data_IF_201497255010
#
_entry.id   IF_201497255010
#
_cell.length_a   1.000
_cell.length_b   1.000
_cell.length_c   1.000
_cell.angle_alpha   90.00
_cell.angle_beta   90.00
_cell.angle_gamma   90.00
#
_symmetry.space_group_name_H-M   'P 1'
#
loop_
_entity.id
_entity.type
_entity.pdbx_description
1 polymer ?
#
# COMPACT_ATOMS: atom_id res chain seq x y z
N UNK A 1 8.87 -24.18 4.29
CA UNK A 1 8.51 -22.98 2.60
C UNK A 1 9.21 -21.85 3.23
N UNK A 2 9.44 -20.90 2.21
CA UNK A 2 9.98 -19.78 2.06
C UNK A 2 8.69 -18.65 2.04
N UNK A 3 8.65 -17.86 3.01
CA UNK A 3 7.83 -17.30 2.75
C UNK A 3 7.15 -16.53 1.33
N UNK A 4 6.21 -16.00 1.26
CA UNK A 4 5.71 -15.31 -1.02
C UNK A 4 5.16 -14.21 -0.01
N UNK A 5 5.63 -13.12 -0.82
CA UNK A 5 4.62 -11.62 -0.76
C UNK A 5 4.42 -10.72 -1.50
N UNK A 6 3.67 -10.94 -2.35
CA UNK A 6 3.12 -9.81 -3.46
C UNK A 6 3.27 -8.53 -2.68
N UNK A 7 3.12 -7.23 -3.14
CA UNK A 7 2.56 -6.49 -2.94
C UNK A 7 2.43 -5.12 -3.85
N UNK A 8 1.18 -4.79 -4.04
CA UNK A 8 0.90 -3.56 -4.91
C UNK A 8 0.33 -2.29 -4.42
N UNK A 9 0.53 -1.09 -5.27
CA UNK A 9 0.15 0.23 -4.48
C UNK A 9 -0.09 1.00 -5.77
N UNK A 10 -1.52 1.92 -5.38
CA UNK A 10 -2.24 2.99 -6.46
C UNK A 10 -1.53 4.17 -5.76
N UNK A 11 -0.87 4.75 -7.17
CA UNK A 11 -0.14 6.54 -6.41
C UNK A 11 -1.20 7.32 -7.53
N UNK A 12 -0.34 8.69 -7.12
CA UNK A 12 -0.78 9.91 -8.06
C UNK A 12 0.09 9.83 -9.13
N UNK A 13 1.34 9.49 -8.88
CA UNK A 13 2.25 9.20 -10.19
C UNK A 13 3.30 8.32 -10.13
N UNK A 14 4.46 8.25 -11.14
CA UNK A 14 4.84 7.24 -10.72
C UNK A 14 6.43 7.32 -10.31
N UNK A 15 6.60 8.12 -9.50
CA UNK A 15 8.09 9.13 -8.96
C UNK A 15 7.72 9.11 -7.75
N UNK A 16 9.10 8.56 -6.95
CA UNK A 16 8.97 8.85 -5.89
C UNK A 16 8.78 10.27 -5.39
N UNK A 17 8.33 10.66 -4.60
CA UNK A 17 7.31 11.92 -4.19
C UNK A 17 6.09 12.18 -4.03
N UNK A 18 5.32 10.95 -5.11
CA UNK A 18 4.36 11.00 -5.21
C UNK A 18 3.08 10.46 -3.95
N UNK A 19 2.21 10.74 -3.77
CA UNK A 19 1.24 10.34 -2.71
C UNK A 19 0.50 9.01 -3.31
N UNK A 20 0.22 8.33 -2.28
CA UNK A 20 0.31 6.61 -2.12
C UNK A 20 -1.93 6.98 -1.87
N UNK A 21 -2.01 6.18 -2.79
CA UNK A 21 -3.73 6.31 -2.76
C UNK A 21 -3.77 4.81 -1.96
N UNK A 22 -3.38 3.46 -2.30
CA UNK A 22 -3.66 2.00 -1.37
C UNK A 22 -2.54 1.31 -1.25
N UNK A 23 -2.33 0.59 -0.48
CA UNK A 23 -1.54 -0.29 -0.70
C UNK A 23 -2.19 -1.44 -0.06
N UNK A 24 -1.96 -2.70 -1.03
CA UNK A 24 -2.20 -4.12 -1.22
C UNK A 24 -1.11 -5.15 -0.75
N UNK A 25 -1.44 -6.10 0.28
CA UNK A 25 -0.70 -7.11 0.03
C UNK A 25 -1.01 -8.00 0.30
N UNK A 26 -0.67 -9.54 -0.45
CA UNK A 26 -1.23 -10.79 -0.23
C UNK A 26 0.12 -12.08 -0.23
N UNK A 27 0.36 -12.81 0.68
CA UNK A 27 1.15 -14.11 0.23
C UNK A 27 1.09 -15.18 0.92
N UNK A 28 1.71 -16.41 1.01
CA UNK A 28 1.67 -17.77 2.09
C UNK A 28 3.03 -17.32 2.91
N UNK A 29 2.60 -17.89 4.38
CA UNK A 29 3.35 -17.41 5.19
C UNK A 29 4.13 -18.80 5.62
N UNK A 30 5.31 -19.28 6.15
CA UNK A 30 5.76 -20.28 6.31
C UNK A 30 4.98 -21.46 6.34
N UNK A 31 3.90 -21.67 7.05
CA UNK A 31 2.96 -22.37 7.52
C UNK A 31 2.35 -23.03 5.91
N UNK A 32 2.24 -21.83 4.82
CA UNK A 32 1.22 -22.04 4.18
C UNK A 32 0.06 -21.43 4.43
N UNK A 33 -0.50 -20.75 4.96
CA UNK A 33 -1.57 -19.81 5.20
C UNK A 33 -1.70 -18.48 3.80
N UNK A 34 -2.35 -18.85 3.65
CA UNK A 34 -2.98 -17.36 2.64
C UNK A 34 -2.78 -16.29 3.81
N UNK A 35 -2.25 -15.21 3.50
CA UNK A 35 -2.52 -14.00 4.41
C UNK A 35 -3.21 -12.97 3.26
N UNK A 36 -3.32 -11.95 3.67
CA UNK A 36 -3.48 -10.29 3.07
C UNK A 36 -3.63 -9.43 3.76
N UNK A 37 -3.56 -8.29 3.25
CA UNK A 37 -3.35 -6.91 4.18
C UNK A 37 -4.09 -5.87 2.93
N UNK A 38 -5.20 -4.76 2.94
CA UNK A 38 -5.47 -3.91 2.30
C UNK A 38 -5.59 -2.75 2.97
N UNK A 39 -4.85 -1.30 2.47
CA UNK A 39 -5.57 -0.25 3.01
C UNK A 39 -5.88 1.05 2.25
N UNK A 40 -6.53 2.02 2.32
CA UNK A 40 -6.57 2.99 1.16
C UNK A 40 -6.24 4.37 2.40
N UNK A 41 -5.23 5.05 2.29
CA UNK A 41 -4.51 6.38 2.33
C UNK A 41 -5.55 7.37 2.76
N UNK A 42 -5.35 8.56 3.02
CA UNK A 42 -6.06 9.98 3.19
C UNK A 42 -4.74 10.63 2.15
N UNK A 43 -5.61 11.50 1.46
CA UNK A 43 -4.75 12.08 0.47
C UNK A 43 -4.61 13.65 0.54
N UNK A 44 -5.49 13.91 1.74
CA UNK A 44 -4.97 15.36 2.61
C UNK A 44 -4.01 15.18 2.73
N UNK A 45 -3.98 14.26 4.37
CA UNK A 45 -2.89 13.88 5.12
C UNK A 45 -1.39 13.96 4.24
N UNK A 46 -1.24 13.72 3.21
CA UNK A 46 0.18 13.43 2.55
C UNK A 46 0.70 14.69 1.85
N UNK A 47 -0.50 15.94 1.15
CA UNK A 47 0.07 17.08 1.04
C UNK A 47 0.80 17.92 2.36
N UNK A 48 0.38 17.71 3.61
CA UNK A 48 1.07 17.86 4.40
C UNK A 48 2.26 17.32 4.95
N UNK A 49 2.80 16.62 3.94
CA UNK A 49 3.82 15.25 4.46
C UNK A 49 4.97 16.21 3.03
N UNK A 50 4.31 16.89 2.16
CA UNK A 50 4.87 17.36 1.06
C UNK A 50 4.97 16.61 0.02
N UNK A 51 4.37 15.83 -0.06
CA UNK A 51 3.99 14.87 -1.30
C UNK A 51 2.72 15.39 -2.48
N UNK A 52 3.13 14.78 -3.63
CA UNK A 52 2.43 15.80 -4.91
C UNK A 52 1.84 14.71 -5.72
N UNK A 53 1.16 15.51 -6.70
CA UNK A 53 0.39 14.93 -7.82
C UNK A 53 0.87 14.49 -8.87
N UNK A 54 1.15 13.77 -9.78
CA UNK A 54 1.56 13.93 -11.00
C UNK A 54 0.71 14.22 -12.33
N UNK A 55 0.62 15.36 -12.40
CA UNK A 55 -0.57 15.98 -13.72
C UNK A 55 -0.83 15.01 -14.71
N UNK A 56 0.22 14.10 -15.22
CA UNK A 56 -0.08 13.00 -16.53
C UNK A 56 -1.12 11.87 -15.94
N UNK A 57 -0.60 11.07 -14.38
CA UNK A 57 -0.99 9.92 -13.87
C UNK A 57 -2.58 10.72 -13.48
N UNK A 58 -3.00 12.18 -13.40
CA UNK A 58 -3.88 12.23 -13.03
C UNK A 58 -4.74 12.80 -13.66
N UNK A 59 -4.91 13.04 -14.73
CA UNK A 59 -5.11 12.88 -16.18
C UNK A 59 -5.34 11.46 -17.01
N UNK A 60 -4.50 10.18 -16.09
CA UNK A 60 -4.77 8.93 -16.58
C UNK A 60 -6.16 8.49 -15.63
N UNK A 61 -5.81 8.86 -14.47
CA UNK A 61 -7.22 9.02 -13.52
C UNK A 61 -8.60 9.17 -13.76
N UNK A 62 -8.78 10.63 -14.23
CA UNK A 62 -9.70 11.28 -14.63
C UNK A 62 -10.58 10.23 -15.82
N UNK A 63 -9.98 9.74 -16.23
CA UNK A 63 -10.50 8.72 -17.78
C UNK A 63 -11.00 7.25 -17.06
N UNK A 64 -10.52 6.51 -15.33
CA UNK A 64 -10.65 5.40 -15.02
C UNK A 64 -12.48 5.87 -15.17
N UNK A 65 -13.16 4.43 -14.74
CA UNK A 65 -14.37 4.32 -14.04
C UNK A 65 -14.18 4.89 -12.86
N UNK A 66 -16.24 5.52 -12.68
CA UNK A 66 -16.20 6.16 -11.47
C UNK A 66 -16.09 5.53 -10.52
N UNK A 67 -16.25 3.74 -9.99
CA UNK A 67 -16.34 3.57 -9.12
C UNK A 67 -14.55 2.84 -8.95
N UNK A 68 -13.82 3.11 -10.05
CA UNK A 68 -12.45 2.77 -9.51
C UNK A 68 -12.02 3.96 -9.23
N UNK A 69 -12.16 5.25 -9.49
CA UNK A 69 -11.94 6.28 -8.61
C UNK A 69 -12.19 6.48 -7.10
N UNK A 70 -13.55 6.24 -7.19
CA UNK A 70 -14.25 6.57 -5.78
C UNK A 70 -13.65 5.98 -4.78
N UNK A 71 -13.28 4.11 -5.25
CA UNK A 71 -12.32 3.33 -4.76
C UNK A 71 -11.06 3.91 -3.94
N UNK A 72 -10.22 4.07 -5.19
CA UNK A 72 -8.77 4.82 -4.92
C UNK A 72 -8.56 5.82 -4.50
N UNK A 73 -9.44 7.10 -4.59
CA UNK A 73 -9.54 7.94 -3.99
C UNK A 73 -10.57 8.49 -2.45
N UNK A 74 -11.01 7.34 -2.28
CA UNK A 74 -12.28 7.09 -1.13
C UNK A 74 -11.69 7.06 0.18
N UNK A 75 -9.91 6.83 0.61
CA UNK A 75 -8.97 6.17 1.58
C UNK A 75 -9.49 7.52 3.13
N UNK A 76 -9.60 7.23 4.25
CA UNK A 76 -9.24 7.85 5.54
C UNK A 76 -8.53 7.61 6.18
N UNK A 77 -7.52 6.92 6.08
CA UNK A 77 -6.44 6.17 6.93
C UNK A 77 -5.07 6.87 6.90
N UNK A 78 -5.11 7.53 7.91
CA UNK A 78 -3.51 8.26 8.38
C UNK A 78 -2.32 7.63 7.38
N UNK A 79 -1.41 7.91 6.68
CA UNK A 79 -0.45 6.65 5.84
C UNK A 79 0.44 6.49 6.91
N UNK A 80 0.76 7.07 8.37
CA UNK A 80 1.67 6.35 8.98
C UNK A 80 1.10 5.53 10.17
N UNK A 81 -0.41 5.65 9.98
CA UNK A 81 -1.45 4.46 10.80
C UNK A 81 -1.52 3.15 10.23
N UNK A 82 -1.94 3.63 8.76
CA UNK A 82 -1.76 2.49 8.02
C UNK A 82 -0.89 1.48 7.43
N UNK A 83 0.60 2.14 7.59
CA UNK A 83 2.10 1.84 7.89
C UNK A 83 2.36 0.92 8.96
N UNK A 84 1.74 1.61 9.69
CA UNK A 84 2.47 0.67 11.08
C UNK A 84 1.21 -0.21 10.95
N UNK A 85 0.00 0.05 10.82
CA UNK A 85 -0.72 -1.26 10.90
C UNK A 85 -0.04 -2.52 9.76
N UNK A 86 0.38 -2.26 8.59
CA UNK A 86 1.24 -3.19 7.71
C UNK A 86 2.48 -3.90 8.33
N UNK A 87 2.88 -3.00 8.76
CA UNK A 87 4.50 -3.56 9.73
C UNK A 87 3.63 -4.72 10.89
N UNK A 88 3.17 -3.86 11.39
CA UNK A 88 2.31 -5.02 12.66
C UNK A 88 2.26 -6.10 11.90
N UNK A 89 0.84 -6.35 10.39
CA UNK A 89 0.60 -7.35 10.27
C UNK A 89 1.83 -7.89 9.74
N UNK A 90 2.56 -7.80 8.93
CA UNK A 90 4.31 -8.53 8.29
C UNK A 90 4.86 -8.79 9.38
N UNK A 91 4.86 -8.58 10.27
CA UNK A 91 5.58 -9.02 11.64
C UNK A 91 5.09 -10.03 12.00
N UNK A 92 3.52 -10.47 11.88
CA UNK A 92 2.87 -11.25 12.48
C UNK A 92 2.70 -12.44 12.01
N UNK A 93 2.75 -12.41 10.62
CA UNK A 93 2.51 -13.33 9.21
C UNK A 93 3.55 -14.31 9.34
N UNK A 94 4.88 -12.88 8.84
CA UNK A 94 5.76 -13.36 8.16
C UNK A 94 7.32 -13.37 9.15
N UNK A 95 7.08 -12.93 10.27
CA UNK A 95 8.40 -12.62 10.88
C UNK A 95 8.57 -14.14 11.60
N UNK A 96 9.73 -14.89 12.25
CA UNK A 96 10.10 -15.51 13.06
C UNK A 96 10.85 -15.54 14.16
N UNK A 97 10.90 -13.70 14.40
CA UNK A 97 11.42 -13.46 15.42
C UNK A 97 13.73 -14.12 15.70
N UNK A 98 13.92 -14.19 14.51
CA UNK A 98 15.11 -14.31 14.23
C UNK A 98 15.68 -12.98 12.80
N UNK A 99 17.12 -12.92 12.59
CA UNK A 99 17.58 -12.51 11.65
C UNK A 99 16.80 -13.01 10.10
N UNK A 100 15.53 -12.39 10.07
CA UNK A 100 14.78 -13.12 8.78
C UNK A 100 15.13 -12.48 7.53
N UNK A 101 16.24 -13.23 6.61
CA UNK A 101 16.40 -12.63 5.05
C UNK A 101 15.30 -12.27 4.91
N UNK A 102 14.42 -11.01 4.07
CA UNK A 102 13.82 -10.92 3.19
C UNK A 102 14.18 -10.75 1.97
N UNK A 103 14.15 -11.58 0.74
CA UNK A 103 14.90 -11.24 -1.03
C UNK A 103 13.49 -10.69 -1.23
N UNK A 104 13.32 -9.14 -1.56
CA UNK A 104 12.53 -8.74 -2.75
C UNK A 104 12.88 -9.02 -3.57
#
# INVERSE_FOLDING_TARGET
MTNELMIDIETTGQKPGCKVLSLGAFGFDKDGNQVEFYRRFAIDKQADAGLTDDASTMDWWQRQYPEARAEAFGGKTDPAEGLGEFKQWFLKNFSTGKNDEFRV
#
